data_IF_090254326818
#
_entry.id   IF_090254326818
#
_cell.length_a   1.000
_cell.length_b   1.000
_cell.length_c   1.000
_cell.angle_alpha   90.00
_cell.angle_beta   90.00
_cell.angle_gamma   90.00
#
_symmetry.space_group_name_H-M   'P 1'
#
loop_
_entity.id
_entity.type
_entity.pdbx_description
1 polymer ?
#
# COMPACT_ATOMS: atom_id res chain seq x y z
N UNK A 1 2.50 1.61 4.29
CA UNK A 1 2.78 2.25 2.79
C UNK A 1 0.87 1.65 2.36
N UNK A 2 -0.10 2.09 1.76
CA UNK A 2 -0.92 1.81 1.30
C UNK A 2 -0.61 1.21 -0.39
N UNK A 3 -1.03 0.18 -0.83
CA UNK A 3 -0.48 0.09 -2.13
C UNK A 3 -2.47 -0.54 -3.51
N UNK A 4 -2.75 0.16 -3.89
CA UNK A 4 -4.00 0.09 -4.93
C UNK A 4 -3.40 -0.86 -5.73
N UNK A 5 -3.94 -2.13 -5.52
CA UNK A 5 -3.89 -3.29 -7.28
C UNK A 5 -5.14 -3.22 -7.80
N UNK A 6 -5.11 -3.26 -9.18
CA UNK A 6 -6.21 -3.28 -10.44
C UNK A 6 -6.45 -4.22 -10.95
N UNK A 7 -5.46 -5.67 -10.63
CA UNK A 7 -5.50 -6.71 -11.10
C UNK A 7 -5.83 -8.00 -9.93
N UNK A 8 -6.27 -9.38 -10.11
CA UNK A 8 -6.47 -10.51 -9.14
C UNK A 8 -4.67 -10.58 -9.07
N UNK A 9 -3.98 -9.60 -8.60
CA UNK A 9 -2.48 -10.50 -8.15
C UNK A 9 -2.42 -11.70 -6.69
N UNK A 10 -1.90 -12.53 -6.75
CA UNK A 10 -1.74 -13.00 -5.57
C UNK A 10 -1.00 -12.52 -4.49
N UNK A 11 -1.57 -12.33 -3.36
CA UNK A 11 -0.61 -11.50 -2.02
C UNK A 11 1.19 -11.73 -2.44
N UNK A 12 1.09 -13.42 -2.22
CA UNK A 12 2.57 -13.30 -2.36
C UNK A 12 3.52 -12.48 -3.36
N UNK A 13 3.29 -12.82 -4.72
CA UNK A 13 3.16 -11.43 -5.91
C UNK A 13 3.55 -10.27 -5.74
N UNK A 14 2.56 -9.39 -4.72
CA UNK A 14 2.62 -8.28 -4.87
C UNK A 14 3.51 -7.67 -3.61
N UNK A 15 3.77 -8.74 -2.73
CA UNK A 15 5.02 -8.84 -1.70
C UNK A 15 5.98 -8.39 -2.52
N UNK A 16 6.65 -9.71 -3.33
CA UNK A 16 7.67 -10.12 -4.14
C UNK A 16 7.53 -8.57 -5.03
N UNK A 17 6.88 -7.92 -5.66
CA UNK A 17 7.02 -6.89 -6.78
C UNK A 17 6.79 -5.74 -6.42
N UNK A 18 6.96 -5.47 -4.64
CA UNK A 18 7.26 -4.26 -3.39
C UNK A 18 7.90 -4.24 -2.79
N UNK A 19 9.00 -5.68 -2.50
CA UNK A 19 10.09 -5.81 -1.92
C UNK A 19 10.96 -4.86 -2.03
N UNK A 20 11.58 -4.59 -2.87
CA UNK A 20 12.67 -4.15 -3.34
C UNK A 20 12.24 -2.70 -3.37
N UNK A 21 11.46 -1.65 -3.31
CA UNK A 21 10.97 -0.23 -3.36
C UNK A 21 10.82 -0.06 -1.24
N UNK A 22 10.34 -1.21 -1.19
CA UNK A 22 9.94 -0.71 0.72
C UNK A 22 11.24 -1.41 1.28
N UNK A 23 11.89 -2.08 0.84
CA UNK A 23 13.27 -2.20 1.12
C UNK A 23 14.08 -0.94 1.28
N UNK A 24 14.26 -0.47 0.54
CA UNK A 24 15.28 0.43 -0.23
C UNK A 24 14.62 2.05 1.00
N UNK A 25 13.10 2.11 0.91
CA UNK A 25 12.50 3.33 1.52
C UNK A 25 12.68 2.74 3.17
N UNK A 26 12.79 1.31 3.48
CA UNK A 26 12.86 0.96 4.85
C UNK A 26 14.85 1.49 5.00
N UNK A 27 15.39 1.20 4.47
CA UNK A 27 17.02 1.21 4.95
C UNK A 27 16.71 2.98 5.02
N UNK A 28 16.61 3.77 3.91
CA UNK A 28 16.99 4.96 3.45
C UNK A 28 16.19 5.74 4.78
N UNK A 29 15.63 5.41 5.25
CA UNK A 29 14.85 6.15 6.78
C UNK A 29 15.16 5.55 7.92
N UNK A 30 15.42 4.58 7.94
CA UNK A 30 15.89 3.41 9.02
C UNK A 30 14.41 3.18 10.24
N UNK A 31 13.60 2.87 8.76
CA UNK A 31 12.41 2.38 9.97
C UNK A 31 11.91 1.31 9.18
N UNK A 32 11.03 0.69 9.69
CA UNK A 32 10.39 -0.36 8.80
C UNK A 32 8.61 -0.17 8.71
N UNK A 33 9.19 0.00 7.09
CA UNK A 33 7.52 0.31 6.71
C UNK A 33 6.57 -0.91 6.02
N UNK A 34 5.64 -0.87 7.17
CA UNK A 34 4.36 -2.14 6.76
C UNK A 34 3.73 -1.58 5.26
N UNK A 35 3.19 -2.94 4.72
CA UNK A 35 2.64 -2.72 3.60
C UNK A 35 1.28 -3.10 3.90
N UNK A 36 0.57 -2.57 3.32
CA UNK A 36 -0.82 -3.16 3.37
C UNK A 36 -1.94 -2.96 1.62
N UNK A 37 -2.30 -4.36 1.26
CA UNK A 37 -2.89 -4.12 -0.34
C UNK A 37 -4.51 -4.13 -0.32
N UNK A 38 -4.96 -3.70 -1.36
CA UNK A 38 -6.59 -3.24 -1.47
C UNK A 38 -6.62 -3.39 -2.84
N UNK A 39 -7.85 -4.03 -3.21
CA UNK A 39 -8.37 -3.53 -4.59
C UNK A 39 -8.53 -2.12 -4.72
N UNK A 40 -8.56 -1.69 -6.34
CA UNK A 40 -9.14 -0.34 -6.45
C UNK A 40 -10.02 -0.54 -6.12
N UNK A 41 -11.37 -1.28 -6.40
CA UNK A 41 -12.82 -1.06 -6.18
C UNK A 41 -13.13 -0.83 -4.47
N UNK A 42 -12.28 -1.25 -3.56
CA UNK A 42 -12.20 -1.73 -2.26
C UNK A 42 -12.00 -0.06 -1.85
N UNK A 43 -10.60 0.40 -2.42
CA UNK A 43 -10.10 1.45 -2.03
C UNK A 43 -10.72 2.62 -2.42
N UNK A 44 -11.73 2.76 -3.41
CA UNK A 44 -12.92 3.69 -3.97
C UNK A 44 -14.31 3.85 -2.99
N UNK A 45 -14.31 3.02 -2.63
CA UNK A 45 -16.04 2.72 -2.15
C UNK A 45 -15.85 2.30 -0.71
N UNK A 46 -14.74 1.79 -0.55
CA UNK A 46 -14.96 1.28 1.20
C UNK A 46 -14.88 1.96 2.39
N UNK A 47 -15.60 2.60 3.16
CA UNK A 47 -15.08 3.84 4.08
C UNK A 47 -14.83 3.19 5.63
N UNK A 48 -13.51 2.57 5.55
CA UNK A 48 -12.95 1.93 6.66
C UNK A 48 -12.31 3.31 7.24
N UNK A 49 -11.96 3.30 8.71
CA UNK A 49 -11.19 4.40 9.47
C UNK A 49 -9.93 4.42 8.82
N UNK A 50 -9.26 3.41 8.34
CA UNK A 50 -7.58 3.34 7.56
C UNK A 50 -7.92 4.06 6.41
N UNK A 51 -9.12 3.44 5.57
CA UNK A 51 -9.15 4.41 3.87
C UNK A 51 -9.45 5.59 4.34
N UNK A 52 -10.28 6.35 5.09
CA UNK A 52 -10.72 7.38 5.37
C UNK A 52 -9.43 8.63 5.64
N UNK A 53 -8.89 8.24 6.92
CA UNK A 53 -7.51 8.57 6.80
C UNK A 53 -6.51 8.42 5.72
N UNK A 54 -6.38 7.90 4.74
CA UNK A 54 -5.67 7.52 3.96
C UNK A 54 -6.05 8.58 2.87
N UNK A 55 -7.08 8.40 2.62
CA UNK A 55 -7.87 9.72 1.90
C UNK A 55 -7.81 11.04 2.02
N UNK A 56 -8.10 11.26 3.03
CA UNK A 56 -7.83 12.54 4.01
C UNK A 56 -5.91 12.82 4.07
N UNK A 57 -5.31 12.01 3.68
CA UNK A 57 -3.67 12.41 4.63
C UNK A 57 -2.56 12.36 3.90
N UNK A 58 -3.32 11.46 2.51
CA UNK A 58 -2.49 10.43 1.52
C UNK A 58 -1.65 11.55 0.63
N UNK A 59 -0.76 11.69 0.73
CA UNK A 59 0.26 12.23 -0.52
C UNK A 59 0.69 11.25 -1.63
N UNK A 60 -0.09 11.95 -2.46
CA UNK A 60 0.22 11.31 -4.43
C UNK A 60 2.05 11.57 -4.22
N UNK A 61 2.91 10.50 -4.93
CA UNK A 61 3.89 10.13 -5.13
C UNK A 61 4.36 10.27 -6.65
#
# INVERSE_FOLDING_TARGET
MLVVVHDDSDYGDLIRRTSAIVSALSLQHAVVISRSFVSQERFEREQSPFLLNVHREGIPI
#
